data_IF_763344278615
#
_entry.id   IF_763344278615
#
_cell.length_a   1.000
_cell.length_b   1.000
_cell.length_c   1.000
_cell.angle_alpha   90.00
_cell.angle_beta   90.00
_cell.angle_gamma   90.00
#
_symmetry.space_group_name_H-M   'P 1'
#
loop_
_entity.id
_entity.type
_entity.pdbx_description
1 polymer ?
#
# COMPACT_ATOMS: atom_id res chain seq x y z
N UNK A 1 48.96 14.20 -18.40
CA UNK A 1 48.15 14.03 -18.87
C UNK A 1 47.89 12.83 -18.69
N UNK A 2 47.22 12.67 -17.49
CA UNK A 2 46.67 11.10 -16.77
C UNK A 2 44.76 10.89 -17.23
N UNK A 3 44.84 10.39 -18.23
CA UNK A 3 43.43 9.90 -18.69
C UNK A 3 43.10 9.26 -17.61
N UNK A 4 42.07 10.06 -17.05
CA UNK A 4 40.94 9.03 -15.84
C UNK A 4 39.95 7.68 -16.90
N UNK A 5 39.67 6.88 -16.08
CA UNK A 5 39.23 6.16 -17.45
C UNK A 5 37.63 6.11 -17.26
N UNK A 6 37.01 6.37 -17.91
CA UNK A 6 35.45 6.75 -18.06
C UNK A 6 34.96 5.58 -16.95
N UNK A 7 33.64 6.64 -15.58
CA UNK A 7 32.89 5.93 -14.62
C UNK A 7 32.00 4.46 -16.05
N UNK A 8 32.86 3.68 -15.91
CA UNK A 8 31.52 2.08 -16.44
C UNK A 8 30.30 2.39 -15.91
N UNK A 9 29.85 2.09 -17.36
CA UNK A 9 28.01 2.37 -16.94
C UNK A 9 27.56 1.48 -16.28
N UNK A 10 28.02 1.66 -14.78
CA UNK A 10 26.77 1.35 -13.41
C UNK A 10 25.37 1.00 -13.66
N UNK A 11 24.55 0.88 -14.44
CA UNK A 11 23.27 1.40 -14.29
C UNK A 11 22.85 -0.05 -15.23
N UNK A 12 23.76 -1.31 -15.21
CA UNK A 12 22.84 -2.32 -15.68
C UNK A 12 22.07 -2.81 -14.44
N UNK A 13 20.76 -2.64 -14.87
CA UNK A 13 19.29 -3.12 -13.76
C UNK A 13 20.11 -4.61 -13.40
N UNK A 14 19.87 -5.00 -12.23
CA UNK A 14 20.20 -6.32 -11.62
C UNK A 14 18.24 -7.19 -11.86
N UNK A 15 18.68 -7.83 -12.15
CA UNK A 15 17.45 -8.96 -12.25
C UNK A 15 16.93 -9.37 -10.96
N UNK A 16 15.47 -9.48 -10.45
CA UNK A 16 15.23 -10.25 -9.25
C UNK A 16 15.01 -11.83 -9.48
N UNK A 17 14.54 -12.42 -8.75
CA UNK A 17 14.41 -13.80 -8.52
C UNK A 17 13.25 -13.84 -9.01
N UNK A 18 12.84 -14.53 -9.57
CA UNK A 18 11.08 -14.98 -10.26
C UNK A 18 9.94 -14.71 -8.99
N UNK A 19 10.29 -15.26 -8.28
CA UNK A 19 9.30 -15.20 -7.08
C UNK A 19 8.92 -13.76 -6.35
N UNK A 20 10.16 -13.25 -6.44
CA UNK A 20 10.34 -11.78 -5.85
C UNK A 20 9.57 -10.57 -6.94
N UNK A 21 9.99 -11.06 -8.38
CA UNK A 21 9.26 -10.35 -9.57
C UNK A 21 7.79 -10.54 -9.62
N UNK A 22 7.63 -11.83 -9.42
CA UNK A 22 5.90 -12.15 -9.17
C UNK A 22 5.01 -11.47 -7.99
N UNK A 23 6.13 -11.35 -7.10
CA UNK A 23 5.35 -10.99 -5.90
C UNK A 23 5.02 -9.17 -5.98
N UNK A 24 6.49 -8.80 -6.10
CA UNK A 24 5.77 -7.39 -6.65
C UNK A 24 4.68 -7.10 -7.53
N UNK A 25 4.38 -8.01 -8.90
CA UNK A 25 3.59 -7.90 -9.94
C UNK A 25 2.32 -7.73 -9.39
N UNK A 26 2.19 -9.12 -8.43
CA UNK A 26 1.15 -9.38 -7.49
C UNK A 26 0.48 -8.09 -6.56
N UNK A 27 1.36 -7.64 -5.49
CA UNK A 27 1.57 -6.00 -5.30
C UNK A 27 0.62 -5.25 -5.90
N UNK A 28 1.89 -4.74 -7.07
CA UNK A 28 1.00 -3.98 -7.90
C UNK A 28 -0.32 -3.81 -8.41
N UNK A 29 -0.57 -5.47 -8.83
CA UNK A 29 -2.21 -5.75 -9.17
C UNK A 29 -3.20 -5.18 -8.51
N UNK A 30 -3.02 -5.43 -7.02
CA UNK A 30 -3.81 -4.99 -5.82
C UNK A 30 -3.86 -3.57 -5.37
N UNK A 31 -2.99 -3.14 -5.61
CA UNK A 31 -2.58 -1.86 -5.28
C UNK A 31 -3.17 -0.84 -6.23
N UNK A 32 -3.31 -0.91 -7.79
CA UNK A 32 -3.78 -0.62 -9.10
C UNK A 32 -5.63 -1.01 -8.31
N UNK A 33 -6.13 -2.11 -7.98
CA UNK A 33 -7.17 -2.53 -7.81
C UNK A 33 -7.69 -1.55 -6.79
N UNK A 34 -6.96 -1.36 -5.91
CA UNK A 34 -7.32 -0.51 -4.31
C UNK A 34 -7.51 0.61 -4.85
N UNK A 35 -6.46 1.33 -5.92
CA UNK A 35 -6.63 2.67 -6.46
C UNK A 35 -8.19 3.07 -7.24
N UNK A 36 -8.66 2.03 -7.74
CA UNK A 36 -9.53 1.89 -8.86
C UNK A 36 -11.00 1.65 -7.80
N UNK A 37 -10.76 0.99 -6.73
CA UNK A 37 -11.71 0.95 -5.95
C UNK A 37 -11.76 2.33 -4.70
N UNK A 38 -11.16 3.00 -4.31
CA UNK A 38 -10.92 4.47 -4.01
C UNK A 38 -11.62 5.44 -4.65
N UNK A 39 -10.82 5.05 -6.11
CA UNK A 39 -11.53 6.40 -6.90
C UNK A 39 -13.18 6.45 -7.49
N UNK A 40 -13.60 5.05 -7.60
CA UNK A 40 -14.93 4.81 -7.58
C UNK A 40 -15.91 5.57 -6.01
N UNK A 41 -15.04 5.08 -4.94
CA UNK A 41 -15.63 6.03 -3.95
C UNK A 41 -16.01 7.08 -3.54
N UNK A 42 -14.73 7.73 -4.02
CA UNK A 42 -14.58 9.70 -4.55
C UNK A 42 -15.69 9.81 -5.22
N UNK A 43 -15.44 9.74 -6.86
CA UNK A 43 -16.22 10.01 -7.43
C UNK A 43 -18.18 10.02 -7.21
N UNK A 44 -18.37 8.55 -6.04
CA UNK A 44 -19.79 8.53 -5.69
C UNK A 44 -20.00 9.50 -4.53
N UNK A 45 -18.89 10.03 -4.03
CA UNK A 45 -19.24 10.88 -2.84
C UNK A 45 -19.01 12.19 -3.98
N UNK A 46 -18.93 12.56 -4.91
CA UNK A 46 -18.29 13.70 -5.60
C UNK A 46 -19.58 14.12 -6.08
N UNK A 47 -20.33 12.79 -6.81
CA UNK A 47 -21.65 13.09 -7.79
C UNK A 47 -22.80 13.12 -6.78
N UNK A 48 -22.88 12.22 -5.20
CA UNK A 48 -24.00 11.82 -4.39
C UNK A 48 -24.36 12.73 -3.26
N UNK A 49 -23.03 12.82 -2.63
CA UNK A 49 -22.71 13.59 -1.19
C UNK A 49 -22.48 12.47 -0.45
N UNK A 50 -22.16 12.79 0.56
CA UNK A 50 -21.45 11.89 1.81
C UNK A 50 -22.86 11.18 2.30
N UNK A 51 -22.46 9.41 2.79
CA UNK A 51 -23.46 8.57 3.29
C UNK A 51 -23.94 9.34 4.35
N UNK A 52 -25.34 8.27 4.84
CA UNK A 52 -25.85 8.88 5.59
C UNK A 52 -25.01 8.40 7.20
N UNK A 53 -25.39 9.31 8.12
CA UNK A 53 -24.57 9.17 9.63
C UNK A 53 -24.66 7.70 10.10
N UNK A 54 -26.27 7.32 10.18
CA UNK A 54 -26.69 5.73 10.36
C UNK A 54 -26.30 4.91 9.65
N UNK A 55 -25.37 4.64 8.01
CA UNK A 55 -25.10 3.72 8.00
C UNK A 55 -23.27 3.58 7.67
N UNK A 56 -22.84 4.85 8.85
CA UNK A 56 -21.56 4.97 9.11
C UNK A 56 -21.02 4.27 10.42
N UNK A 57 -19.42 3.50 10.34
CA UNK A 57 -19.15 2.77 12.09
C UNK A 57 -18.42 4.72 12.21
N UNK A 58 -18.77 4.94 13.58
CA UNK A 58 -18.36 5.79 14.52
C UNK A 58 -16.45 5.39 14.31
N UNK A 59 -15.79 6.59 14.50
CA UNK A 59 -14.48 6.36 14.43
C UNK A 59 -13.73 5.21 15.70
N UNK A 60 -14.46 5.86 16.94
CA UNK A 60 -13.87 4.78 17.90
C UNK A 60 -14.05 3.79 17.57
N UNK A 61 -15.37 3.42 17.33
CA UNK A 61 -15.61 1.77 17.45
C UNK A 61 -14.23 0.82 16.34
N UNK A 62 -14.59 1.70 15.03
CA UNK A 62 -12.48 1.73 14.23
C UNK A 62 -12.12 1.10 15.20
N UNK A 63 -11.47 2.29 15.70
CA UNK A 63 -9.95 2.69 16.29
C UNK A 63 -9.63 1.85 17.50
N UNK A 64 -10.82 1.33 18.33
CA UNK A 64 -10.81 0.50 19.33
C UNK A 64 -10.42 -0.87 19.18
N UNK A 65 -11.36 -1.40 17.75
CA UNK A 65 -11.00 -2.60 17.15
C UNK A 65 -9.88 -3.18 16.57
N UNK A 66 -9.26 -2.41 16.15
CA UNK A 66 -8.17 -1.78 15.58
C UNK A 66 -6.77 -2.26 16.20
N UNK A 67 -6.90 -1.23 17.72
CA UNK A 67 -5.80 -1.52 18.80
C UNK A 67 -5.91 -2.47 19.41
N UNK A 68 -7.16 -3.38 20.11
CA UNK A 68 -7.26 -4.29 20.33
C UNK A 68 -6.99 -5.65 19.82
N UNK A 69 -6.40 -5.41 18.10
CA UNK A 69 -5.87 -6.65 17.47
C UNK A 69 -4.81 -6.34 17.25
N UNK A 70 -3.81 -5.12 17.45
CA UNK A 70 -2.53 -4.89 17.54
C UNK A 70 -2.14 -5.48 18.79
N UNK A 71 -2.54 -4.91 20.36
CA UNK A 71 -2.23 -5.79 21.22
C UNK A 71 -2.53 -6.93 21.37
N UNK A 72 -3.69 -7.89 20.72
CA UNK A 72 -3.28 -9.53 20.91
C UNK A 72 -2.23 -9.64 19.58
N UNK A 73 -1.74 -9.18 18.74
CA UNK A 73 -0.44 -9.38 18.03
C UNK A 73 0.55 -9.05 18.41
N UNK A 74 0.78 -8.17 19.58
CA UNK A 74 2.04 -8.30 20.10
C UNK A 74 2.66 -9.64 20.85
N UNK A 75 3.72 -10.08 20.90
CA UNK A 75 4.08 -10.91 21.83
C UNK A 75 4.62 -10.67 22.79
N UNK A 76 4.21 -10.92 24.50
CA UNK A 76 4.63 -10.39 25.30
C UNK A 76 6.02 -10.27 25.25
N UNK A 77 6.68 -8.78 25.73
CA UNK A 77 7.84 -8.71 25.84
C UNK A 77 8.16 -8.87 27.19
N UNK A 78 8.90 -10.26 27.59
CA UNK A 78 9.27 -10.78 28.44
C UNK A 78 10.60 -9.98 29.06
#
# INVERSE_FOLDING_TARGET
>A
MSEQPAPADTTVRQQLEADAADGLRAYAARTRESADQLAAVLEDIAANGLPPVEGCTPWEDLRETHLARLTAQRPAVA
#
